data_IF_207824959662
#
_entry.id   IF_207824959662
#
_cell.length_a   1.000
_cell.length_b   1.000
_cell.length_c   1.000
_cell.angle_alpha   90.00
_cell.angle_beta   90.00
_cell.angle_gamma   90.00
#
_symmetry.space_group_name_H-M   'P 1'
#
loop_
_entity.id
_entity.type
_entity.pdbx_description
1 polymer ?
#
# COMPACT_ATOMS: atom_id res chain seq x y z
N UNK A 1 22.79 19.51 -26.06
CA UNK A 1 22.16 18.68 -25.23
C UNK A 1 22.44 17.18 -24.55
N UNK A 2 23.55 17.25 -23.91
CA UNK A 2 24.21 16.09 -23.81
C UNK A 2 22.49 15.29 -22.93
N UNK A 3 22.54 13.88 -23.80
CA UNK A 3 21.62 12.49 -23.48
C UNK A 3 22.21 12.30 -22.00
N UNK A 4 21.68 12.55 -21.05
CA UNK A 4 21.64 11.90 -19.78
C UNK A 4 21.62 10.07 -20.33
N UNK A 5 23.06 9.27 -20.21
CA UNK A 5 23.52 8.33 -20.01
C UNK A 5 22.43 7.47 -18.83
N UNK A 6 21.30 7.26 -19.05
CA UNK A 6 20.76 6.03 -18.02
C UNK A 6 21.49 5.19 -17.93
N UNK A 7 22.50 4.86 -16.94
CA UNK A 7 23.16 3.69 -16.88
C UNK A 7 22.57 2.73 -16.07
N UNK A 8 21.82 1.52 -16.64
CA UNK A 8 21.03 0.67 -16.17
C UNK A 8 21.89 -0.19 -15.11
N UNK A 9 21.35 0.53 -14.19
CA UNK A 9 21.63 -0.15 -12.67
C UNK A 9 21.12 -1.65 -12.60
N UNK A 10 21.85 -2.76 -12.64
CA UNK A 10 20.75 -4.02 -11.96
C UNK A 10 19.60 -4.01 -11.15
N UNK A 11 18.45 -4.41 -11.24
CA UNK A 11 17.51 -4.42 -10.57
C UNK A 11 17.69 -5.06 -9.28
N UNK A 12 17.38 -4.17 -8.13
CA UNK A 12 17.83 -4.62 -6.96
C UNK A 12 16.67 -5.28 -5.85
N UNK A 13 16.87 -6.48 -5.79
CA UNK A 13 15.48 -7.34 -5.12
C UNK A 13 14.89 -6.59 -4.10
N UNK A 14 13.61 -6.86 -4.28
CA UNK A 14 12.27 -6.57 -3.53
C UNK A 14 12.70 -7.05 -2.16
N UNK A 15 12.62 -5.54 -1.53
CA UNK A 15 12.74 -6.09 0.38
C UNK A 15 11.48 -6.09 1.02
N UNK A 16 10.66 -4.82 0.81
CA UNK A 16 9.65 -5.37 1.08
C UNK A 16 8.43 -4.43 0.16
N UNK A 17 7.26 -4.64 0.06
CA UNK A 17 6.39 -3.68 -0.51
C UNK A 17 5.04 -3.35 -0.01
N UNK A 18 5.11 -1.97 0.22
CA UNK A 18 4.13 -1.28 1.09
C UNK A 18 2.67 -0.71 -0.30
N UNK A 19 1.39 -0.93 0.07
CA UNK A 19 0.65 -0.30 -0.66
C UNK A 19 -0.59 0.68 -0.07
N UNK A 20 -1.21 1.46 -1.23
CA UNK A 20 -2.04 2.12 -0.59
C UNK A 20 -3.64 1.48 -0.17
N UNK A 21 -4.30 1.43 0.58
CA UNK A 21 -5.97 0.62 0.59
C UNK A 21 -6.38 0.91 -0.78
N UNK A 22 -7.23 1.92 -0.44
CA UNK A 22 -8.46 2.83 -1.02
C UNK A 22 -7.59 2.94 -2.08
N UNK A 23 -8.49 2.95 -4.14
CA UNK A 23 -7.69 3.40 -5.03
C UNK A 23 -6.40 2.19 -5.65
N UNK A 24 -6.40 0.98 -4.51
CA UNK A 24 -5.07 0.29 -5.26
C UNK A 24 -5.34 -0.90 -4.96
N UNK A 25 -5.18 -1.41 -3.79
CA UNK A 25 -5.53 -2.90 -3.55
C UNK A 25 -7.30 -2.97 -3.41
N UNK A 26 -7.95 -2.67 -2.82
CA UNK A 26 -9.26 -2.45 -3.22
C UNK A 26 -10.14 -0.98 -3.35
N UNK A 27 -11.20 -0.59 -3.26
CA UNK A 27 -12.24 0.41 -3.73
C UNK A 27 -11.52 1.19 -5.51
N UNK A 28 -11.82 0.60 -6.02
CA UNK A 28 -11.44 0.65 -7.60
C UNK A 28 -11.73 2.41 -7.61
N UNK A 29 -10.58 3.48 -8.13
CA UNK A 29 -11.36 4.67 -8.30
C UNK A 29 -11.68 5.07 -6.98
N UNK A 30 -11.24 4.65 -5.60
CA UNK A 30 -11.04 5.69 -4.47
C UNK A 30 -12.46 6.30 -4.12
N UNK A 31 -13.44 5.93 -4.41
CA UNK A 31 -14.77 6.03 -4.19
C UNK A 31 -15.34 6.43 -3.16
N UNK A 32 -14.82 5.53 -1.77
CA UNK A 32 -14.96 5.79 -0.30
C UNK A 32 -14.11 6.95 0.15
N UNK A 33 -13.17 7.62 -0.85
CA UNK A 33 -12.90 9.14 -0.03
C UNK A 33 -13.71 10.29 -1.00
N UNK A 34 -14.73 9.66 -1.80
CA UNK A 34 -15.62 10.26 -2.51
C UNK A 34 -16.90 10.90 -1.81
N UNK A 35 -17.22 9.45 -0.93
CA UNK A 35 -18.15 10.29 -0.03
C UNK A 35 -18.54 10.21 0.88
N UNK A 36 -19.49 10.76 1.62
CA UNK A 36 -20.16 11.38 3.23
C UNK A 36 -20.19 10.44 3.67
N UNK A 37 -20.35 9.26 3.70
CA UNK A 37 -20.66 7.99 4.55
C UNK A 37 -19.48 7.35 5.20
N UNK A 38 -19.00 7.03 6.11
CA UNK A 38 -18.22 6.10 6.98
C UNK A 38 -18.04 5.05 6.61
N UNK A 39 -19.06 4.39 5.45
CA UNK A 39 -19.61 2.46 6.05
C UNK A 39 -19.41 2.49 4.27
N UNK A 40 -18.02 1.93 3.63
CA UNK A 40 -18.01 1.30 2.18
C UNK A 40 -18.86 0.37 2.07
N UNK A 41 -19.18 0.59 0.52
CA UNK A 41 -20.32 -1.13 -0.04
C UNK A 41 -19.49 -1.92 -0.39
N UNK A 42 -20.15 -3.13 -0.31
CA UNK A 42 -19.60 -4.64 -0.55
C UNK A 42 -18.71 -3.99 -2.14
N UNK A 43 -19.10 -3.50 -2.75
CA UNK A 43 -18.47 -3.41 -4.27
C UNK A 43 -17.23 -2.91 -3.76
N UNK A 44 -16.97 -1.37 -2.84
CA UNK A 44 -15.89 -0.87 -2.68
C UNK A 44 -14.92 -2.17 -1.81
N UNK A 45 -15.02 -3.29 -1.13
CA UNK A 45 -14.43 -4.07 -0.34
C UNK A 45 -13.07 -5.12 -1.22
N UNK A 46 -14.21 -4.68 -2.55
CA UNK A 46 -13.74 -5.72 -3.38
C UNK A 46 -12.04 -5.41 -3.94
N UNK A 47 -11.29 -6.26 -3.89
CA UNK A 47 -9.84 -6.47 -3.88
C UNK A 47 -9.85 -6.23 -5.89
N UNK A 48 -8.99 -5.14 -6.41
CA UNK A 48 -8.81 -4.56 -7.41
C UNK A 48 -8.54 -5.95 -8.56
N UNK A 49 -8.31 -5.43 -9.67
CA UNK A 49 -7.77 -6.24 -10.72
C UNK A 49 -6.44 -6.66 -10.29
N UNK A 50 -5.97 -7.88 -10.05
CA UNK A 50 -4.70 -8.49 -10.06
C UNK A 50 -4.24 -8.48 -8.61
N UNK A 51 -4.86 -7.57 -7.82
CA UNK A 51 -4.26 -7.46 -6.40
C UNK A 51 -3.98 -9.01 -5.91
N UNK A 52 -5.19 -9.81 -5.50
CA UNK A 52 -4.81 -10.66 -4.78
C UNK A 52 -3.63 -11.97 -5.66
N UNK A 53 -3.26 -12.15 -7.05
CA UNK A 53 -2.44 -12.49 -7.65
C UNK A 53 -1.09 -12.09 -6.99
N UNK A 54 -0.96 -10.70 -7.10
CA UNK A 54 0.34 -9.88 -6.86
C UNK A 54 0.35 -10.32 -5.23
N UNK A 55 -0.24 -10.09 -4.60
CA UNK A 55 -0.14 -10.23 -2.90
C UNK A 55 0.63 -11.70 -2.59
N UNK A 56 -0.71 -12.77 -3.22
CA UNK A 56 -0.14 -14.42 -3.32
C UNK A 56 1.44 -14.59 -3.59
N UNK A 57 1.68 -14.20 -4.83
CA UNK A 57 3.02 -14.20 -5.56
C UNK A 57 4.23 -13.51 -4.36
N UNK A 58 3.81 -12.10 -3.90
CA UNK A 58 4.82 -11.16 -2.94
C UNK A 58 4.91 -12.56 -1.52
N UNK A 59 3.77 -13.13 -1.01
CA UNK A 59 3.88 -13.87 0.26
C UNK A 59 4.94 -15.37 -0.07
N UNK A 60 4.41 -15.53 -1.00
CA UNK A 60 5.19 -17.30 -1.72
C UNK A 60 7.06 -16.94 -1.43
N UNK A 61 7.43 -15.63 -2.21
CA UNK A 61 8.44 -15.13 -2.31
C UNK A 61 8.97 -14.94 -0.58
N UNK A 62 8.49 -14.22 0.49
CA UNK A 62 8.86 -14.26 1.35
C UNK A 62 8.37 -12.77 1.96
N UNK A 63 8.20 -11.61 0.53
CA UNK A 63 8.64 -10.46 0.74
C UNK A 63 7.71 -9.91 1.61
N UNK A 64 7.88 -9.19 2.96
CA UNK A 64 7.28 -8.09 3.61
C UNK A 64 5.98 -6.97 3.08
N UNK A 65 4.82 -7.11 3.65
CA UNK A 65 3.99 -6.11 2.85
C UNK A 65 2.83 -5.94 4.04
N UNK A 66 2.37 -4.65 3.68
CA UNK A 66 1.82 -3.84 4.91
C UNK A 66 0.86 -2.92 3.98
N UNK A 67 -0.58 -2.73 3.83
CA UNK A 67 -0.57 -1.16 3.25
C UNK A 67 -0.91 -0.27 4.32
N UNK A 68 -1.26 0.87 3.81
CA UNK A 68 -1.58 1.94 4.70
C UNK A 68 -2.74 3.05 4.18
N UNK A 69 -3.52 3.54 4.93
CA UNK A 69 -4.56 3.86 4.75
C UNK A 69 -5.21 5.46 5.76
N UNK A 70 -5.56 6.45 5.31
CA UNK A 70 -5.84 7.99 6.26
C UNK A 70 -7.20 7.83 6.52
N UNK A 71 -8.40 7.10 5.73
CA UNK A 71 -9.70 6.94 6.31
C UNK A 71 -9.40 6.00 7.43
N UNK A 72 -10.44 6.78 8.31
CA UNK A 72 -11.49 6.01 9.85
C UNK A 72 -11.02 4.88 10.09
N UNK A 73 -10.72 4.23 10.87
CA UNK A 73 -10.20 2.78 11.31
C UNK A 73 -11.18 1.78 10.90
N UNK A 74 -12.41 2.13 11.35
CA UNK A 74 -13.35 0.99 10.79
C UNK A 74 -13.50 1.39 9.25
N UNK A 75 -13.70 2.09 8.72
CA UNK A 75 -13.85 2.13 7.36
C UNK A 75 -12.78 1.17 6.42
N UNK A 76 -11.61 1.14 7.35
CA UNK A 76 -10.07 0.96 6.18
C UNK A 76 -10.18 -0.64 6.51
N UNK A 77 -11.04 -1.08 7.91
CA UNK A 77 -11.07 -2.28 8.40
C UNK A 77 -12.20 -3.02 7.40
N UNK A 78 -12.77 -2.56 7.22
CA UNK A 78 -14.01 -3.04 6.12
C UNK A 78 -13.86 -3.10 4.98
N UNK A 79 -13.11 -1.89 4.18
CA UNK A 79 -12.49 -2.32 2.82
C UNK A 79 -11.39 -3.53 2.61
N UNK A 80 -11.02 -3.60 3.99
CA UNK A 80 -9.44 -4.55 3.38
C UNK A 80 -10.17 -5.73 3.64
N UNK A 81 -11.30 -6.09 3.81
CA UNK A 81 -11.77 -7.74 4.39
C UNK A 81 -12.10 -8.65 3.39
N UNK A 82 -11.57 -8.20 2.17
CA UNK A 82 -11.50 -8.89 1.39
C UNK A 82 -10.11 -9.79 0.63
N UNK A 83 -8.70 -8.75 1.61
CA UNK A 83 -7.86 -9.00 1.70
C UNK A 83 -7.34 -10.40 2.42
N UNK A 84 -6.17 -10.55 1.99
CA UNK A 84 -5.64 -11.87 3.05
C UNK A 84 -5.11 -11.88 4.23
N UNK A 85 -5.22 -12.33 5.61
CA UNK A 85 -5.29 -12.04 6.94
C UNK A 85 -3.57 -11.79 7.02
N UNK A 86 -2.73 -12.34 6.19
CA UNK A 86 -1.47 -11.95 6.44
C UNK A 86 -0.72 -10.63 6.20
N UNK A 87 -1.88 -9.66 5.39
CA UNK A 87 -1.17 -7.81 4.94
C UNK A 87 -1.81 -7.57 6.22
N UNK A 88 -1.07 -6.87 6.76
CA UNK A 88 -1.38 -6.11 7.77
C UNK A 88 -1.64 -4.38 7.71
N UNK A 89 -2.48 -3.45 8.32
CA UNK A 89 -2.52 -2.36 8.09
C UNK A 89 -1.22 -1.97 8.57
N UNK A 90 -0.31 -1.05 8.34
CA UNK A 90 0.54 -0.18 8.59
C UNK A 90 0.37 0.64 10.28
N UNK A 91 0.60 0.70 11.59
CA UNK A 91 1.06 1.90 12.27
C UNK A 91 0.30 3.08 11.80
N UNK A 92 -0.75 3.51 12.56
CA UNK A 92 -1.34 5.08 12.29
C UNK A 92 -0.54 5.85 12.48
N UNK A 93 0.31 7.09 11.76
CA UNK A 93 0.95 8.01 11.89
C UNK A 93 -0.16 9.39 12.15
N UNK A 94 0.47 9.98 13.20
CA UNK A 94 -0.28 11.09 13.50
C UNK A 94 -0.18 12.44 11.87
N UNK A 95 1.31 12.34 11.48
CA UNK A 95 1.46 13.26 10.56
C UNK A 95 0.83 12.83 9.52
N UNK A 96 0.58 13.88 8.68
CA UNK A 96 -1.09 13.42 7.45
C UNK A 96 -0.18 13.20 6.22
N UNK A 97 -0.46 12.76 5.23
CA UNK A 97 0.06 12.66 4.09
C UNK A 97 0.23 14.44 3.48
N UNK A 98 1.54 14.69 2.66
CA UNK A 98 2.61 13.79 1.99
C UNK A 98 3.70 13.94 2.74
N UNK A 99 3.29 13.66 4.31
CA UNK A 99 4.74 13.14 5.29
C UNK A 99 5.15 12.12 5.15
N UNK A 100 6.75 11.63 5.03
CA UNK A 100 7.15 9.98 4.89
C UNK A 100 6.94 9.11 6.28
N UNK A 101 6.06 10.02 7.41
CA UNK A 101 6.03 8.99 8.49
C UNK A 101 5.63 8.21 8.50
N UNK A 102 4.12 7.69 7.78
CA UNK A 102 3.41 6.45 7.41
C UNK A 102 4.35 5.52 6.86
N UNK A 103 5.29 5.86 5.37
CA UNK A 103 5.99 5.09 5.28
C UNK A 103 7.33 4.10 6.16
N UNK A 104 8.19 5.02 6.77
CA UNK A 104 8.87 4.90 7.71
C UNK A 104 8.11 3.96 8.76
N UNK A 105 7.13 4.39 9.70
CA UNK A 105 6.26 3.42 10.51
C UNK A 105 6.29 1.79 9.99
N UNK A 106 5.34 2.27 8.70
CA UNK A 106 5.04 0.63 7.88
C UNK A 106 6.35 -0.03 8.16
N UNK A 107 7.66 0.58 7.10
CA UNK A 107 8.47 -0.16 6.86
C UNK A 107 9.60 -0.37 8.07
N UNK A 108 9.31 0.19 9.26
CA UNK A 108 10.02 -0.02 11.12
C UNK A 108 8.83 -1.13 11.40
N UNK A 109 6.86 -1.15 11.43
CA UNK A 109 6.56 -2.58 11.65
C UNK A 109 7.28 -3.46 11.18
N UNK A 110 7.17 -3.49 10.06
CA UNK A 110 7.69 -4.75 8.94
C UNK A 110 9.22 -5.47 9.33
N UNK A 111 9.80 -4.49 10.45
CA UNK A 111 11.28 -4.66 10.54
C UNK A 111 12.15 -5.20 9.68
N UNK A 112 12.01 -4.07 8.30
CA UNK A 112 13.05 -4.04 7.40
C UNK A 112 14.86 -3.81 7.62
N UNK A 113 15.58 -3.93 7.76
CA UNK A 113 17.00 -3.83 7.61
C UNK A 113 17.17 -2.53 6.78
N UNK A 114 16.63 -2.07 6.05
CA UNK A 114 17.07 -0.65 5.18
C UNK A 114 15.77 -0.32 4.10
N UNK A 115 15.86 0.66 3.69
CA UNK A 115 14.94 1.39 2.91
C UNK A 115 15.46 0.71 1.24
N UNK A 116 16.82 0.20 0.77
CA UNK A 116 16.90 -0.63 -0.37
C UNK A 116 16.10 -1.19 -0.78
N UNK A 117 15.70 -1.55 -2.29
CA UNK A 117 14.68 -2.26 -1.96
C UNK A 117 12.74 -2.24 -1.76
N UNK A 118 13.07 -1.45 -1.24
CA UNK A 118 11.64 -1.48 -0.41
C UNK A 118 10.58 0.14 -1.39
N UNK A 119 9.45 -0.41 -1.96
CA UNK A 119 8.77 -0.20 -2.86
C UNK A 119 7.28 0.22 -2.05
N UNK A 120 6.69 1.35 -2.48
CA UNK A 120 5.74 1.96 -2.50
C UNK A 120 4.49 1.53 -3.75
N UNK A 121 3.28 1.79 -3.35
CA UNK A 121 2.51 1.10 -4.57
C UNK A 121 1.41 1.76 -4.21
N UNK A 122 0.49 3.07 -4.72
CA UNK A 122 -0.14 3.86 -4.80
C UNK A 122 -0.86 4.41 -6.07
N UNK A 123 -2.14 4.39 -5.64
CA UNK A 123 -2.70 5.49 -7.07
C UNK A 123 -3.27 6.82 -6.20
N UNK A 124 -3.05 6.94 -5.24
CA UNK A 124 -2.89 8.46 -4.48
C UNK A 124 -1.64 8.85 -4.18
N UNK A 125 -2.06 10.34 -4.85
CA UNK A 125 -0.98 11.06 -4.70
C UNK A 125 -0.18 11.54 -4.17
N UNK A 126 -1.00 11.79 -2.60
CA UNK A 126 0.06 12.32 -1.69
C UNK A 126 0.40 11.30 -0.92
N UNK A 127 -0.14 10.21 -0.94
CA UNK A 127 0.62 9.01 -0.05
C UNK A 127 2.00 8.65 -1.24
#
# INVERSE_FOLDING_TARGET
MPHADASVQPARPLTAVLFGLSGCLVDFGARMRQQATDKPDPEQAQATPGALETLRRLHQQGIPCAWLEQLLPASSRQLAAALPDWIKPAPHSPAPWPAPDACWQALMALNVKGIDGCVLVSGEPQL
#
